data_IF_159385679614
#
_entry.id   IF_159385679614
#
_cell.length_a   1.000
_cell.length_b   1.000
_cell.length_c   1.000
_cell.angle_alpha   90.00
_cell.angle_beta   90.00
_cell.angle_gamma   90.00
#
_symmetry.space_group_name_H-M   'P 1'
#
loop_
_entity.id
_entity.type
_entity.pdbx_description
1 polymer ?
#
# COMPACT_ATOMS: atom_id res chain seq x y z
N UNK A 1 12.05 -15.65 27.32
CA UNK A 1 11.34 -15.06 25.99
C UNK A 1 12.00 -13.58 25.47
N UNK A 2 12.88 -12.94 24.74
CA UNK A 2 13.29 -11.82 24.43
C UNK A 2 12.61 -10.82 23.81
N UNK A 3 11.86 -9.66 24.08
CA UNK A 3 11.22 -8.92 23.61
C UNK A 3 12.39 -7.67 22.69
N UNK A 4 11.96 -8.36 21.27
CA UNK A 4 12.53 -7.48 20.58
C UNK A 4 11.56 -6.07 20.47
N UNK A 5 12.31 -4.96 21.35
CA UNK A 5 11.93 -3.23 21.49
C UNK A 5 12.59 -2.96 19.90
N UNK A 6 12.00 -3.28 19.00
CA UNK A 6 12.49 -2.14 18.22
C UNK A 6 12.33 -0.46 18.39
N UNK A 7 13.19 0.54 18.78
CA UNK A 7 13.23 1.35 18.93
C UNK A 7 12.92 2.53 17.64
N UNK A 8 11.88 2.53 17.54
CA UNK A 8 10.90 3.24 16.66
C UNK A 8 11.02 4.62 17.16
N UNK A 9 12.40 5.19 16.12
CA UNK A 9 12.35 6.96 16.08
C UNK A 9 10.85 7.62 16.59
N UNK A 10 10.61 8.16 17.19
CA UNK A 10 9.39 8.46 17.31
C UNK A 10 9.58 10.06 16.58
N UNK A 11 9.92 10.47 14.76
CA UNK A 11 9.57 11.31 14.04
C UNK A 11 7.97 11.40 14.13
N UNK A 12 7.30 12.43 15.28
CA UNK A 12 6.19 12.74 14.95
C UNK A 12 5.70 13.42 13.35
N UNK A 13 5.02 12.66 12.94
CA UNK A 13 4.60 12.85 11.37
C UNK A 13 3.48 14.32 11.47
N UNK A 14 3.62 14.81 11.32
CA UNK A 14 2.48 16.66 11.30
C UNK A 14 1.92 16.18 9.76
N UNK A 15 2.34 16.12 9.00
CA UNK A 15 1.59 16.05 7.54
C UNK A 15 2.11 14.72 6.08
N UNK A 16 1.04 14.91 5.64
CA UNK A 16 1.37 14.21 4.11
C UNK A 16 2.32 14.19 3.85
N UNK A 17 3.13 15.59 3.70
CA UNK A 17 4.23 16.00 3.17
C UNK A 17 5.75 15.75 3.57
N UNK A 18 5.66 15.05 5.16
CA UNK A 18 6.78 15.25 5.77
C UNK A 18 7.78 13.83 5.22
N UNK A 19 9.14 14.32 4.93
CA UNK A 19 10.11 13.47 4.12
C UNK A 19 10.37 12.37 5.23
N UNK A 20 9.84 11.59 5.67
CA UNK A 20 10.06 10.62 6.52
C UNK A 20 10.28 8.98 5.97
N UNK A 21 10.33 9.47 4.71
CA UNK A 21 11.56 8.32 4.02
C UNK A 21 13.18 8.81 3.61
N UNK A 22 13.01 10.30 4.03
CA UNK A 22 14.74 11.18 3.01
C UNK A 22 15.92 10.61 4.25
N UNK A 23 15.59 10.38 5.51
CA UNK A 23 17.05 10.09 5.96
C UNK A 23 17.31 8.41 5.75
N UNK A 24 16.69 7.10 4.96
CA UNK A 24 16.76 6.37 4.58
C UNK A 24 17.77 5.93 3.47
N UNK A 25 18.09 7.07 2.29
CA UNK A 25 18.53 6.67 1.61
C UNK A 25 17.46 6.12 0.11
N UNK A 26 16.72 6.03 0.62
CA UNK A 26 15.68 4.84 -0.51
C UNK A 26 15.23 5.75 -1.45
N UNK A 27 15.49 5.19 -2.80
CA UNK A 27 14.72 5.74 -4.11
C UNK A 27 13.84 5.51 -4.42
N UNK A 28 13.54 4.21 -3.99
CA UNK A 28 11.96 3.06 -4.72
C UNK A 28 11.46 2.24 -3.57
N UNK A 29 10.34 2.37 -3.02
CA UNK A 29 9.75 1.37 -2.32
C UNK A 29 8.82 0.46 -3.35
N UNK A 30 8.63 -1.08 -3.16
CA UNK A 30 8.04 -1.57 -3.82
C UNK A 30 6.68 -2.13 -3.22
N UNK A 31 6.07 -1.56 -3.53
CA UNK A 31 4.51 -1.55 -3.02
C UNK A 31 3.42 -2.77 -3.29
N UNK A 32 3.21 -3.59 -2.11
CA UNK A 32 2.61 -5.03 -2.12
C UNK A 32 0.83 -4.71 -2.47
N UNK A 33 -0.19 -4.94 -2.96
CA UNK A 33 -1.37 -5.31 -2.82
C UNK A 33 -1.65 -7.17 -2.35
N UNK A 34 -1.79 -7.57 -1.49
CA UNK A 34 -2.92 -8.97 -1.20
C UNK A 34 -4.17 -8.93 -1.45
N UNK A 35 -4.84 -9.42 -2.03
CA UNK A 35 -6.01 -9.05 -2.19
C UNK A 35 -6.63 -10.86 -2.19
N UNK A 36 -7.61 -11.33 -0.92
CA UNK A 36 -8.08 -13.11 -0.88
C UNK A 36 -8.66 -13.07 -2.25
N UNK A 37 -9.51 -12.13 -2.86
CA UNK A 37 -10.16 -12.77 -3.84
C UNK A 37 -9.46 -13.43 -5.18
N UNK A 38 -7.89 -13.01 -5.16
CA UNK A 38 -7.44 -12.78 -6.35
C UNK A 38 -5.93 -13.31 -5.97
N UNK A 39 -5.83 -14.35 -5.01
CA UNK A 39 -4.70 -15.39 -4.64
C UNK A 39 -3.62 -15.58 -6.02
N UNK A 40 -4.14 -16.10 -7.07
CA UNK A 40 -3.39 -16.08 -8.39
C UNK A 40 -2.70 -14.92 -9.01
N UNK A 41 -3.36 -13.50 -8.51
CA UNK A 41 -2.82 -12.33 -9.11
C UNK A 41 -1.83 -11.51 -8.00
N UNK A 42 -0.39 -11.35 -8.05
CA UNK A 42 0.19 -10.73 -7.13
C UNK A 42 0.62 -9.36 -7.86
N UNK A 43 -0.24 -8.17 -6.96
CA UNK A 43 0.23 -6.94 -7.41
C UNK A 43 0.93 -6.36 -6.78
N UNK A 44 2.12 -5.82 -7.17
CA UNK A 44 3.48 -5.29 -6.96
C UNK A 44 3.72 -4.10 -8.11
N UNK A 45 4.05 -2.90 -7.45
CA UNK A 45 4.59 -1.93 -8.06
C UNK A 45 5.89 -1.35 -7.42
N UNK A 46 6.74 -1.00 -8.18
CA UNK A 46 7.87 -0.47 -7.57
C UNK A 46 7.49 1.35 -7.64
N UNK A 47 7.39 2.20 -6.69
CA UNK A 47 7.32 3.66 -6.36
C UNK A 47 8.05 4.32 -6.05
N UNK A 48 8.94 5.33 -6.78
CA UNK A 48 9.75 6.01 -6.64
C UNK A 48 9.19 6.51 -5.55
N UNK A 49 10.10 7.24 -4.43
CA UNK A 49 10.17 7.62 -3.07
C UNK A 49 10.33 9.26 -3.15
N UNK A 50 11.51 9.64 -4.00
CA UNK A 50 11.99 10.46 -4.22
C UNK A 50 11.80 10.84 -5.58
N UNK A 51 11.29 12.37 -6.55
CA UNK A 51 10.93 12.88 -7.47
C UNK A 51 12.66 13.00 -8.18
N UNK A 52 13.13 13.30 -9.46
CA UNK A 52 14.09 13.30 -10.13
C UNK A 52 14.72 14.74 -9.37
N UNK A 53 14.04 15.88 -9.30
CA UNK A 53 14.38 16.87 -8.27
C UNK A 53 14.69 17.05 -7.16
N UNK A 54 14.51 15.72 -6.11
CA UNK A 54 14.39 15.54 -4.75
C UNK A 54 13.58 15.53 -3.74
N UNK A 55 12.26 16.16 -4.26
CA UNK A 55 11.01 16.46 -4.06
C UNK A 55 10.52 14.66 -3.14
N UNK A 56 9.69 14.86 -2.13
CA UNK A 56 9.22 13.61 -1.76
C UNK A 56 7.92 13.59 -2.65
N UNK A 57 7.60 12.07 -3.00
CA UNK A 57 6.49 11.74 -4.14
C UNK A 57 5.23 11.18 -2.98
N UNK A 58 4.47 11.75 -2.87
CA UNK A 58 2.72 10.95 -2.35
C UNK A 58 2.48 10.19 -3.35
N UNK A 59 2.99 9.40 -4.19
CA UNK A 59 2.31 8.18 -5.09
C UNK A 59 1.77 7.11 -4.76
N UNK A 60 1.54 6.94 -3.21
CA UNK A 60 1.49 5.29 -2.97
C UNK A 60 -0.17 5.65 -2.54
N UNK A 61 -0.60 6.61 -2.69
CA UNK A 61 -2.25 6.94 -2.75
C UNK A 61 -3.18 6.42 -4.17
N UNK A 62 -2.22 7.40 -5.50
CA UNK A 62 -2.42 6.78 -6.63
C UNK A 62 -2.65 5.63 -7.02
N UNK A 63 -1.76 4.95 -6.52
CA UNK A 63 -2.08 3.22 -6.74
C UNK A 63 -3.47 2.10 -6.56
N UNK A 64 -3.84 2.70 -5.76
CA UNK A 64 -4.90 1.69 -5.40
C UNK A 64 -6.03 1.82 -6.26
N UNK A 65 -6.08 3.26 -6.61
CA UNK A 65 -6.86 3.12 -8.09
C UNK A 65 -6.35 2.36 -9.07
N UNK A 66 -5.61 2.49 -9.24
CA UNK A 66 -4.84 1.46 -10.41
C UNK A 66 -5.01 0.08 -10.29
N UNK A 67 -4.77 -0.46 -9.11
CA UNK A 67 -4.91 -1.65 -8.58
C UNK A 67 -6.44 -1.90 -8.95
N UNK A 68 -7.24 -0.87 -8.60
CA UNK A 68 -8.63 -1.28 -8.58
C UNK A 68 -9.15 -1.76 -9.87
N UNK A 69 -8.88 -0.46 -11.17
CA UNK A 69 -9.31 -0.48 -12.55
C UNK A 69 -8.29 -1.85 -13.11
N UNK A 70 -7.44 -2.81 -12.44
CA UNK A 70 -6.56 -4.01 -13.11
C UNK A 70 -7.29 -4.95 -12.87
N UNK A 71 -8.16 -5.17 -10.97
CA UNK A 71 -8.78 -6.12 -10.28
C UNK A 71 -10.22 -6.00 -10.84
N UNK A 72 -10.61 -5.12 -11.37
CA UNK A 72 -12.44 -5.69 -11.84
C UNK A 72 -12.51 -6.34 -13.17
N UNK A 73 -10.83 -6.44 -13.77
CA UNK A 73 -11.09 -7.81 -15.10
C UNK A 73 -10.17 -8.68 -14.83
N UNK A 74 -9.94 -8.95 -13.42
CA UNK A 74 -9.66 -10.37 -13.24
C UNK A 74 -10.47 -11.42 -12.80
N UNK A 75 -10.33 -12.55 -12.95
CA UNK A 75 -11.09 -13.81 -12.60
C UNK A 75 -11.22 -14.01 -10.93
N UNK A 76 -11.88 -13.59 -9.74
CA UNK A 76 -11.81 -13.67 -8.64
C UNK A 76 -12.62 -15.38 -8.50
N UNK A 77 -11.84 -16.09 -7.26
CA UNK A 77 -11.66 -16.73 -6.82
C UNK A 77 -12.86 -17.01 -5.91
N UNK A 78 -13.26 -15.90 -5.23
CA UNK A 78 -14.38 -16.02 -4.01
C UNK A 78 -15.33 -14.79 -4.34
N UNK A 79 -16.44 -15.03 -4.81
CA UNK A 79 -18.02 -14.01 -4.82
C UNK A 79 -17.53 -12.59 -4.15
N UNK A 80 -17.13 -12.96 -2.55
CA UNK A 80 -17.36 -11.86 -1.75
C UNK A 80 -16.35 -11.07 -1.49
N UNK A 81 -15.13 -11.02 -2.66
CA UNK A 81 -14.08 -10.51 -2.52
C UNK A 81 -14.29 -10.32 -4.10
N UNK A 82 -14.99 -10.24 -5.13
CA UNK A 82 -14.92 -9.78 -6.51
C UNK A 82 -15.50 -8.36 -6.19
N UNK A 83 -14.15 -7.78 -7.59
CA UNK A 83 -14.25 -5.83 -7.36
C UNK A 83 -15.44 -5.79 -8.62
N UNK A 84 -16.39 -5.60 -8.24
CA UNK A 84 -17.66 -5.02 -8.88
C UNK A 84 -18.65 -4.29 -8.69
N UNK A 85 -19.57 -3.32 -8.83
CA UNK A 85 -20.45 -2.55 -8.37
C UNK A 85 -21.20 -2.74 -7.40
N UNK A 86 -21.69 -4.72 -7.28
CA UNK A 86 -22.49 -4.95 -6.75
C UNK A 86 -21.78 -5.63 -4.91
N UNK A 87 -20.02 -5.76 -5.13
CA UNK A 87 -19.42 -6.44 -3.99
C UNK A 87 -18.53 -5.03 -3.32
N UNK A 88 -17.07 -5.35 -3.68
CA UNK A 88 -16.44 -4.83 -3.33
C UNK A 88 -16.39 -3.09 -4.52
N UNK A 89 -16.35 -2.09 -3.93
CA UNK A 89 -15.85 -0.54 -4.69
C UNK A 89 -15.20 0.01 -4.02
N UNK A 90 -14.67 0.57 -4.62
CA UNK A 90 -13.19 1.64 -4.25
C UNK A 90 -13.87 2.53 -3.40
N UNK A 91 -14.64 2.72 -2.79
CA UNK A 91 -15.17 3.70 -1.65
C UNK A 91 -14.99 3.00 -0.84
N UNK A 92 -15.04 1.45 -0.75
CA UNK A 92 -14.95 0.72 0.50
C UNK A 92 -13.86 0.33 1.25
N UNK A 93 -12.63 0.80 0.35
CA UNK A 93 -11.01 0.92 0.57
C UNK A 93 -10.97 1.88 1.54
N UNK A 94 -10.21 1.78 2.78
CA UNK A 94 -9.37 1.90 3.61
C UNK A 94 -7.99 1.59 3.88
N UNK A 95 -6.91 2.32 3.27
CA UNK A 95 -5.53 2.13 3.39
C UNK A 95 -5.20 2.28 5.46
N UNK A 96 -4.59 1.26 6.33
CA UNK A 96 -4.85 1.18 7.44
C UNK A 96 -3.34 1.47 7.62
N UNK A 97 -2.75 0.69 7.40
CA UNK A 97 -0.69 0.76 7.14
C UNK A 97 0.05 0.61 6.50
N UNK A 98 1.07 1.19 6.42
CA UNK A 98 1.84 1.07 4.97
C UNK A 98 3.02 0.67 6.08
N UNK A 99 3.74 -0.63 6.19
CA UNK A 99 4.89 -1.42 7.05
C UNK A 99 6.21 -1.75 6.09
N UNK A 100 7.45 -1.49 6.44
CA UNK A 100 8.46 -1.91 5.47
C UNK A 100 8.49 -3.40 5.89
N UNK A 101 8.66 -4.27 5.05
CA UNK A 101 8.74 -5.65 5.71
C UNK A 101 10.03 -5.91 5.79
N UNK A 102 11.13 -5.40 4.37
CA UNK A 102 12.00 -5.90 4.17
C UNK A 102 12.98 -4.76 3.44
N UNK A 103 14.05 -4.25 3.38
CA UNK A 103 14.64 -3.35 3.03
C UNK A 103 13.81 -2.13 2.04
N UNK A 104 13.71 -2.35 0.49
CA UNK A 104 13.03 -1.22 -0.05
C UNK A 104 11.89 -1.89 -0.12
N UNK A 105 11.06 -3.06 0.46
CA UNK A 105 9.41 -3.86 0.22
C UNK A 105 8.45 -3.00 1.51
N UNK A 106 7.17 -2.37 1.18
CA UNK A 106 6.65 -2.46 1.98
C UNK A 106 5.68 -2.84 1.08
N UNK A 107 4.29 -3.00 2.55
CA UNK A 107 3.29 -3.75 2.50
C UNK A 107 1.77 -2.41 2.93
N UNK A 108 0.77 -3.13 2.32
CA UNK A 108 -0.07 -2.16 2.52
C UNK A 108 -1.44 -2.90 3.39
N UNK A 109 -1.62 -2.49 4.16
CA UNK A 109 -2.71 -3.46 4.95
C UNK A 109 -4.01 -2.45 4.41
N UNK A 110 -4.77 -3.10 4.10
CA UNK A 110 -6.27 -2.45 3.27
C UNK A 110 -7.36 -3.00 4.12
N UNK A 111 -8.63 -2.25 4.82
CA UNK A 111 -9.67 -2.39 5.15
C UNK A 111 -11.14 -2.46 4.18
N UNK A 112 -11.67 -3.01 4.24
CA UNK A 112 -13.33 -2.99 3.53
C UNK A 112 -14.02 -2.84 4.72
N UNK A 113 -14.84 -1.40 4.17
CA UNK A 113 -16.22 -1.17 4.97
C UNK A 113 -17.36 -1.50 4.16
N UNK A 114 -17.34 -3.04 4.36
CA UNK A 114 -19.17 -3.26 3.34
C UNK A 114 -20.43 -3.21 3.80
N UNK A 115 -20.29 -2.30 4.63
CA UNK A 115 -21.55 -1.65 5.37
C UNK A 115 -23.22 -1.67 4.61
#
# INVERSE_FOLDING_TARGET
MRELRLKGTSTTIQGAADPVLAHTGLQRVVFRILWPGNGHFEWCRAIPVVAPNGAPITQIATNLPRFFEKSQYESSTSLDWVVSASCVRFEHLFLISLQNTFEDAWQADIALDLG
#
